data_IF_805903846072
#
_entry.id   IF_805903846072
#
_cell.length_a   1.000
_cell.length_b   1.000
_cell.length_c   1.000
_cell.angle_alpha   90.00
_cell.angle_beta   90.00
_cell.angle_gamma   90.00
#
_symmetry.space_group_name_H-M   'P 1'
#
loop_
_entity.id
_entity.type
_entity.pdbx_description
1 polymer ?
#
# COMPACT_ATOMS: atom_id res chain seq x y z
N UNK A 1 -23.66 -7.06 9.41
CA UNK A 1 -23.51 -8.20 10.87
C UNK A 1 -24.88 -8.22 11.19
N UNK A 2 -25.40 -9.56 10.59
CA UNK A 2 -27.24 -9.78 11.23
C UNK A 2 -27.49 -9.96 13.00
N UNK A 3 -26.41 -10.35 13.47
CA UNK A 3 -26.73 -10.53 14.64
C UNK A 3 -26.27 -9.60 16.18
N UNK A 4 -25.15 -8.45 15.54
CA UNK A 4 -24.25 -7.59 16.85
C UNK A 4 -25.51 -6.44 17.19
N UNK A 5 -26.40 -6.27 15.52
CA UNK A 5 -27.29 -5.25 15.78
C UNK A 5 -28.88 -5.54 16.86
N UNK A 6 -28.48 -6.98 16.71
CA UNK A 6 -30.05 -7.62 17.60
C UNK A 6 -29.90 -6.90 18.93
N UNK A 7 -31.40 -6.60 19.54
CA UNK A 7 -32.12 -6.09 20.81
C UNK A 7 -30.86 -7.23 22.41
N UNK A 8 -31.13 -8.39 21.88
CA UNK A 8 -30.92 -9.68 22.21
C UNK A 8 -28.63 -9.17 23.00
N UNK A 9 -28.43 -9.34 21.62
CA UNK A 9 -26.91 -8.88 21.64
C UNK A 9 -26.64 -7.99 22.57
N UNK A 10 -27.23 -6.68 22.64
CA UNK A 10 -27.04 -5.74 23.27
C UNK A 10 -27.52 -5.93 24.58
N UNK A 11 -28.09 -6.14 24.79
CA UNK A 11 -28.91 -6.68 26.67
C UNK A 11 -27.61 -8.12 27.66
N UNK A 12 -27.11 -8.49 26.53
CA UNK A 12 -25.67 -9.24 27.65
C UNK A 12 -24.31 -8.51 27.57
N UNK A 13 -24.72 -7.11 27.12
CA UNK A 13 -23.66 -6.26 27.48
C UNK A 13 -22.37 -6.48 26.91
N UNK A 14 -22.26 -7.13 25.56
CA UNK A 14 -21.20 -7.50 24.55
C UNK A 14 -21.07 -5.92 23.52
N UNK A 15 -21.17 -4.89 24.35
CA UNK A 15 -20.63 -3.93 23.39
C UNK A 15 -19.49 -3.43 22.88
N UNK A 16 -18.01 -4.40 23.72
CA UNK A 16 -17.00 -3.87 23.21
C UNK A 16 -16.80 -5.13 22.44
N UNK A 17 -15.82 -5.16 21.47
CA UNK A 17 -15.08 -6.22 20.21
C UNK A 17 -14.63 -7.41 21.28
N UNK A 18 -13.85 -6.69 22.19
CA UNK A 18 -13.10 -7.74 22.91
C UNK A 18 -14.07 -8.70 24.07
N UNK A 19 -14.94 -7.93 24.33
CA UNK A 19 -16.08 -9.11 25.17
C UNK A 19 -16.82 -10.19 24.39
N UNK A 20 -16.88 -9.89 23.05
CA UNK A 20 -17.67 -10.15 22.09
C UNK A 20 -16.08 -11.44 21.84
N UNK A 21 -15.36 -11.70 21.57
CA UNK A 21 -13.99 -11.89 21.00
C UNK A 21 -14.25 -13.20 22.25
N UNK A 22 -13.96 -12.95 23.48
CA UNK A 22 -13.87 -13.52 25.06
C UNK A 22 -15.10 -14.15 24.93
N UNK A 23 -16.48 -13.98 25.05
CA UNK A 23 -17.82 -14.90 24.43
C UNK A 23 -17.53 -16.03 23.66
N UNK A 24 -17.06 -15.65 22.90
CA UNK A 24 -17.42 -16.51 21.30
C UNK A 24 -15.82 -17.56 21.65
N UNK A 25 -14.59 -17.33 22.48
CA UNK A 25 -13.88 -18.18 22.55
C UNK A 25 -14.08 -18.88 23.80
N UNK A 26 -15.22 -18.53 24.88
CA UNK A 26 -15.87 -19.81 25.66
C UNK A 26 -16.69 -20.62 25.33
N UNK A 27 -17.49 -19.91 24.36
CA UNK A 27 -18.52 -20.79 23.47
C UNK A 27 -17.45 -21.64 22.90
N UNK A 28 -16.74 -21.62 22.06
CA UNK A 28 -15.93 -22.37 21.37
C UNK A 28 -15.11 -23.55 21.88
N UNK A 29 -14.69 -23.05 23.27
CA UNK A 29 -14.00 -24.16 24.30
C UNK A 29 -15.64 -24.89 24.46
N UNK A 30 -16.88 -24.75 24.99
CA UNK A 30 -17.42 -25.51 25.60
C UNK A 30 -17.90 -26.41 24.46
N UNK A 31 -18.44 -25.70 23.05
CA UNK A 31 -18.69 -26.18 22.08
C UNK A 31 -17.83 -27.93 21.70
N UNK A 32 -16.54 -27.59 22.03
CA UNK A 32 -15.84 -28.50 21.82
C UNK A 32 -15.39 -29.36 22.44
N UNK A 33 -15.67 -29.24 23.46
CA UNK A 33 -15.58 -29.95 24.75
C UNK A 33 -16.90 -31.51 24.86
N UNK A 34 -17.83 -30.64 24.45
CA UNK A 34 -19.56 -31.14 23.90
C UNK A 34 -19.44 -31.98 23.34
N UNK A 35 -18.79 -31.63 21.80
CA UNK A 35 -18.28 -32.55 20.63
C UNK A 35 -17.37 -33.72 20.97
N UNK A 36 -16.25 -33.41 21.62
CA UNK A 36 -15.56 -34.68 22.12
C UNK A 36 -16.27 -35.37 22.93
N UNK A 37 -16.96 -35.55 23.71
CA UNK A 37 -17.68 -36.22 24.54
C UNK A 37 -18.67 -37.36 23.91
N UNK A 38 -19.29 -36.47 22.62
CA UNK A 38 -20.10 -37.11 22.04
C UNK A 38 -20.08 -37.84 21.07
N UNK A 39 -18.77 -37.84 20.59
CA UNK A 39 -18.19 -38.36 19.29
C UNK A 39 -17.14 -39.40 20.42
N UNK A 40 -16.33 -39.26 21.73
CA UNK A 40 -15.97 -40.28 21.78
C UNK A 40 -17.10 -41.66 22.28
N UNK A 41 -18.29 -41.20 22.74
CA UNK A 41 -19.31 -42.04 23.68
C UNK A 41 -19.74 -42.89 22.43
N UNK A 42 -19.84 -42.37 20.65
CA UNK A 42 -20.83 -42.75 19.73
C UNK A 42 -19.58 -43.73 18.83
N UNK A 43 -18.36 -43.17 18.65
CA UNK A 43 -17.76 -43.26 17.20
C UNK A 43 -16.83 -44.89 18.02
N UNK A 44 -16.45 -44.98 18.84
CA UNK A 44 -15.03 -45.87 19.39
C UNK A 44 -14.20 -45.61 18.46
N UNK A 45 -13.23 -44.62 18.02
CA UNK A 45 -12.44 -44.42 17.41
C UNK A 45 -11.33 -43.20 17.53
N UNK A 46 -10.08 -43.56 17.60
CA UNK A 46 -9.21 -42.88 18.80
C UNK A 46 -8.56 -41.69 18.42
N UNK A 47 -9.38 -41.00 17.40
CA UNK A 47 -9.34 -39.43 16.94
C UNK A 47 -10.51 -38.88 17.18
N UNK A 48 -10.93 -38.35 18.35
CA UNK A 48 -11.80 -37.53 18.89
C UNK A 48 -11.20 -36.41 19.02
N UNK A 49 -10.27 -36.14 19.60
CA UNK A 49 -8.94 -34.89 19.27
C UNK A 49 -9.13 -34.13 18.19
N UNK A 50 -9.10 -34.58 17.10
CA UNK A 50 -8.78 -34.35 15.55
C UNK A 50 -10.10 -33.69 15.01
N UNK A 51 -10.86 -34.74 15.53
CA UNK A 51 -12.76 -34.46 15.27
C UNK A 51 -13.28 -33.17 15.76
N UNK A 52 -12.59 -32.79 17.37
CA UNK A 52 -13.04 -31.61 18.06
C UNK A 52 -12.31 -30.28 17.10
N UNK A 53 -11.14 -30.34 16.65
CA UNK A 53 -11.06 -29.63 15.90
C UNK A 53 -11.24 -28.56 14.40
N UNK A 54 -12.46 -29.57 13.85
CA UNK A 54 -13.46 -28.97 13.28
C UNK A 54 -14.38 -28.14 13.26
N UNK A 55 -14.55 -27.39 14.76
CA UNK A 55 -15.09 -26.37 15.33
C UNK A 55 -14.49 -24.78 15.18
N UNK A 56 -12.91 -24.83 15.05
CA UNK A 56 -12.27 -24.02 14.29
C UNK A 56 -13.07 -22.87 12.55
N UNK A 57 -13.85 -24.21 12.23
CA UNK A 57 -14.40 -23.36 10.94
C UNK A 57 -15.31 -22.52 11.33
N UNK A 58 -16.33 -22.24 12.29
CA UNK A 58 -17.22 -21.51 12.68
C UNK A 58 -17.07 -20.47 13.33
N UNK A 59 -15.47 -20.12 13.51
CA UNK A 59 -14.93 -19.29 14.07
C UNK A 59 -14.30 -18.17 12.83
N UNK A 60 -14.17 -18.85 12.16
CA UNK A 60 -13.65 -18.28 10.59
C UNK A 60 -14.35 -16.88 10.08
N UNK A 61 -15.55 -17.31 10.18
CA UNK A 61 -16.58 -15.77 9.20
C UNK A 61 -16.57 -14.56 10.46
N UNK A 62 -16.56 -15.29 11.71
CA UNK A 62 -15.96 -14.20 12.77
C UNK A 62 -14.96 -13.56 12.94
N UNK A 63 -13.90 -13.89 12.68
CA UNK A 63 -12.67 -13.22 12.62
C UNK A 63 -12.26 -12.47 11.18
N UNK A 64 -13.29 -13.48 9.97
CA UNK A 64 -12.86 -12.77 8.95
C UNK A 64 -13.82 -10.91 8.91
N UNK A 65 -14.92 -11.11 9.62
CA UNK A 65 -15.78 -9.71 9.72
C UNK A 65 -15.15 -8.45 10.49
N UNK A 66 -14.38 -9.09 11.23
CA UNK A 66 -14.10 -8.21 12.29
C UNK A 66 -12.50 -7.78 11.61
N UNK A 67 -11.84 -8.54 10.98
CA UNK A 67 -10.58 -8.18 10.27
C UNK A 67 -10.60 -7.33 9.33
N UNK A 68 -11.82 -7.83 8.67
CA UNK A 68 -12.61 -6.99 7.36
C UNK A 68 -13.09 -4.64 7.83
N UNK A 69 -13.46 -4.98 8.73
CA UNK A 69 -13.83 -3.91 9.31
C UNK A 69 -12.33 -3.26 10.26
N UNK A 70 -11.71 -3.52 10.58
CA UNK A 70 -9.97 -3.19 10.65
C UNK A 70 -9.60 -2.61 9.40
N UNK A 71 -9.23 -3.35 8.62
CA UNK A 71 -9.00 -3.53 7.22
C UNK A 71 -9.44 -1.75 6.52
N UNK A 72 -10.82 -2.06 6.22
CA UNK A 72 -11.71 -0.74 6.16
C UNK A 72 -11.37 0.44 6.74
N UNK A 73 -11.37 0.47 7.93
CA UNK A 73 -10.82 1.70 8.86
C UNK A 73 -9.20 2.31 8.60
N UNK A 74 -8.46 1.47 8.10
CA UNK A 74 -7.09 1.96 7.89
C UNK A 74 -7.39 3.00 6.79
N UNK A 75 -6.60 4.41 7.66
CA UNK A 75 -6.93 5.40 6.61
C UNK A 75 -6.22 5.25 5.22
N UNK A 76 -6.59 5.70 4.45
CA UNK A 76 -6.06 5.70 2.72
C UNK A 76 -4.76 5.73 3.22
N UNK A 77 -3.00 5.52 2.84
CA UNK A 77 -1.55 5.85 3.33
C UNK A 77 -1.67 7.26 2.63
N UNK A 78 -1.66 8.84 3.34
CA UNK A 78 -1.39 9.64 3.22
C UNK A 78 0.00 10.01 2.23
N UNK A 79 0.03 9.95 1.07
CA UNK A 79 1.03 10.27 0.10
C UNK A 79 1.50 11.81 -0.17
N UNK A 80 2.69 12.43 0.34
CA UNK A 80 3.19 14.01 -0.09
C UNK A 80 3.21 13.80 -1.91
N UNK A 81 2.56 14.27 -2.52
CA UNK A 81 2.20 14.67 -3.94
C UNK A 81 3.66 15.67 -4.21
N UNK A 82 4.33 15.25 -5.63
CA UNK A 82 5.20 16.03 -5.84
C UNK A 82 4.79 16.75 -6.84
N UNK A 83 5.01 18.49 -6.59
CA UNK A 83 4.41 19.12 -8.19
C UNK A 83 5.77 18.86 -9.25
N UNK A 84 5.92 19.13 -10.11
CA UNK A 84 6.70 19.16 -11.12
C UNK A 84 6.76 20.85 -11.23
N UNK A 85 7.38 21.16 -10.60
CA UNK A 85 7.18 22.95 -10.61
C UNK A 85 8.22 23.62 -11.53
N UNK A 86 8.10 24.53 -12.07
CA UNK A 86 9.39 25.64 -13.18
C UNK A 86 10.62 25.49 -12.62
N UNK A 87 10.13 25.99 -11.06
CA UNK A 87 11.36 27.24 -10.27
C UNK A 87 11.97 26.02 -9.43
N UNK A 88 13.07 25.95 -9.49
CA UNK A 88 14.14 25.38 -8.27
C UNK A 88 15.55 24.82 -8.31
N UNK A 89 15.29 24.25 -9.22
CA UNK A 89 17.06 23.64 -9.72
C UNK A 89 17.88 24.31 -10.87
N UNK A 90 18.77 25.65 -10.33
CA UNK A 90 19.24 26.39 -11.45
C UNK A 90 20.46 25.38 -11.69
N UNK A 91 20.71 25.27 -12.94
CA UNK A 91 21.62 24.63 -13.39
C UNK A 91 23.15 24.25 -12.62
N UNK A 92 23.14 25.37 -11.94
CA UNK A 92 24.52 24.87 -10.87
C UNK A 92 24.22 23.87 -10.25
N UNK A 93 22.70 23.32 -9.76
CA UNK A 93 22.73 22.36 -8.78
C UNK A 93 23.48 20.93 -9.29
N UNK A 94 22.86 20.86 -10.55
CA UNK A 94 23.16 19.62 -11.57
C UNK A 94 24.86 19.55 -11.75
N UNK A 95 25.38 21.09 -12.14
CA UNK A 95 27.01 20.60 -12.38
C UNK A 95 27.34 20.18 -10.80
N UNK A 96 27.32 20.13 -9.63
CA UNK A 96 28.26 19.70 -8.21
C UNK A 96 27.28 18.34 -8.10
N UNK A 97 26.35 17.25 -8.87
CA UNK A 97 25.87 15.70 -8.82
C UNK A 97 27.05 15.17 -8.96
N UNK A 98 27.60 14.18 -8.03
CA UNK A 98 28.99 13.07 -8.20
C UNK A 98 28.33 12.15 -9.20
N UNK A 99 28.60 11.85 -10.40
CA UNK A 99 28.46 11.44 -11.45
C UNK A 99 29.12 9.54 -11.05
N UNK A 100 29.99 9.41 -9.92
CA UNK A 100 30.53 8.01 -9.32
C UNK A 100 29.41 7.39 -8.46
N UNK A 101 28.19 8.07 -7.98
CA UNK A 101 27.30 7.69 -7.84
C UNK A 101 25.83 8.26 -7.96
N UNK A 102 25.99 7.22 -9.14
CA UNK A 102 25.01 7.33 -10.28
C UNK A 102 24.54 5.39 -10.09
N UNK A 103 22.95 5.07 -9.83
CA UNK A 103 22.23 4.10 -9.93
C UNK A 103 21.29 3.84 -11.02
N UNK A 104 21.56 2.38 -11.89
CA UNK A 104 20.75 3.05 -12.95
C UNK A 104 19.03 1.85 -12.14
N UNK A 105 17.89 2.76 -12.79
CA UNK A 105 16.78 2.42 -11.87
C UNK A 105 15.51 2.23 -13.45
N UNK A 106 15.14 1.73 -13.09
CA UNK A 106 13.70 1.45 -14.36
C UNK A 106 12.27 2.08 -13.89
N UNK A 107 12.32 3.26 -14.11
CA UNK A 107 11.11 4.43 -14.01
C UNK A 107 10.06 3.58 -15.40
N UNK A 108 8.61 3.19 -14.74
CA UNK A 108 7.12 3.12 -15.13
C UNK A 108 6.42 3.58 -14.66
N UNK A 109 6.03 4.88 -15.84
CA UNK A 109 5.16 5.80 -15.84
C UNK A 109 4.31 6.12 -17.33
N UNK A 110 3.21 6.09 -16.98
CA UNK A 110 2.19 6.78 -18.22
C UNK A 110 2.33 8.28 -18.79
N UNK A 111 2.60 8.40 -19.87
CA UNK A 111 2.81 9.09 -20.88
C UNK A 111 1.50 10.05 -20.76
N UNK A 112 0.42 9.79 -21.04
CA UNK A 112 -0.81 10.23 -21.43
C UNK A 112 -1.77 9.72 -20.21
N UNK A 113 -2.65 10.43 -19.02
CA UNK A 113 -3.28 10.20 -18.72
C UNK A 113 -4.29 8.89 -19.19
N UNK A 114 -4.51 9.11 -20.30
CA UNK A 114 -5.42 7.83 -21.23
C UNK A 114 -4.61 6.59 -21.63
N UNK A 115 -3.83 6.18 -21.27
CA UNK A 115 -2.19 5.16 -21.60
C UNK A 115 -3.23 3.85 -21.19
N UNK A 116 -3.43 3.14 -21.31
CA UNK A 116 -3.69 1.70 -20.43
C UNK A 116 -2.33 0.96 -20.42
N UNK A 117 -1.12 1.30 -21.02
CA UNK A 117 0.18 0.91 -20.76
C UNK A 117 0.84 1.35 -20.03
N UNK A 118 2.30 1.13 -19.28
CA UNK A 118 3.62 1.94 -18.56
C UNK A 118 4.25 2.11 -19.99
N UNK A 119 4.85 3.34 -19.69
CA UNK A 119 5.87 3.47 -20.72
C UNK A 119 7.05 3.07 -19.39
N UNK A 120 8.58 2.34 -19.68
CA UNK A 120 9.39 1.94 -19.37
C UNK A 120 10.77 2.70 -19.78
N UNK A 121 11.24 3.19 -18.71
CA UNK A 121 12.65 3.94 -18.68
C UNK A 121 13.80 3.68 -17.90
N UNK A 122 14.93 3.12 -18.55
CA UNK A 122 15.93 2.61 -18.00
C UNK A 122 16.82 4.46 -17.99
N UNK A 123 17.15 4.57 -16.46
CA UNK A 123 17.36 5.85 -16.33
C UNK A 123 18.41 5.87 -15.19
N UNK A 124 19.75 6.69 -15.50
CA UNK A 124 20.49 6.78 -14.18
C UNK A 124 19.65 7.80 -13.06
N UNK A 125 19.88 7.14 -11.87
CA UNK A 125 19.44 7.89 -10.75
C UNK A 125 20.55 8.34 -9.71
N UNK A 126 21.02 9.66 -9.36
CA UNK A 126 22.24 9.93 -8.39
C UNK A 126 21.59 9.85 -6.68
N UNK A 127 22.45 9.18 -6.13
CA UNK A 127 21.79 8.49 -4.81
C UNK A 127 21.47 9.84 -3.86
N UNK A 128 22.27 11.26 -4.34
CA UNK A 128 22.59 11.94 -2.81
C UNK A 128 21.56 13.51 -3.60
N UNK A 129 20.85 13.03 -4.51
CA UNK A 129 19.57 13.90 -5.27
C UNK A 129 18.58 13.66 -4.53
N UNK A 130 17.80 14.70 -4.28
CA UNK A 130 16.00 14.09 -3.66
C UNK A 130 15.30 13.60 -5.26
N UNK A 131 14.48 12.70 -5.27
CA UNK A 131 14.23 12.17 -5.93
C UNK A 131 13.07 12.52 -6.63
N UNK A 132 12.50 13.98 -6.13
CA UNK A 132 11.63 14.98 -6.81
C UNK A 132 12.23 15.64 -7.96
N UNK A 133 13.34 16.38 -7.45
CA UNK A 133 14.32 17.16 -8.82
C UNK A 133 14.83 16.43 -9.58
N UNK A 134 15.32 14.92 -9.29
CA UNK A 134 15.91 13.87 -10.08
C UNK A 134 14.61 13.65 -11.15
N UNK A 135 13.51 13.88 -10.70
CA UNK A 135 12.04 13.77 -11.16
C UNK A 135 11.74 14.65 -11.97
N UNK A 136 11.93 16.16 -12.00
CA UNK A 136 11.56 17.28 -12.66
C UNK A 136 12.49 17.34 -13.84
N UNK A 137 14.10 17.32 -14.11
CA UNK A 137 14.94 16.60 -14.82
C UNK A 137 14.83 15.66 -15.80
N UNK A 138 14.14 14.93 -15.10
CA UNK A 138 13.90 13.17 -15.69
C UNK A 138 12.74 13.94 -17.04
N UNK A 139 11.74 14.13 -16.40
CA UNK A 139 10.67 14.61 -17.31
C UNK A 139 11.12 15.84 -18.31
N UNK A 140 11.80 16.79 -17.97
CA UNK A 140 12.32 18.13 -19.17
C UNK A 140 13.24 16.96 -20.00
N UNK A 141 14.19 16.46 -19.85
CA UNK A 141 15.33 15.25 -20.34
C UNK A 141 14.54 14.66 -21.83
N UNK A 142 13.47 13.91 -21.36
CA UNK A 142 12.11 13.50 -22.17
C UNK A 142 11.12 14.25 -22.78
N UNK A 143 10.69 15.20 -22.46
CA UNK A 143 10.30 15.78 -23.16
C UNK A 143 10.80 16.70 -24.63
N UNK A 144 12.16 16.85 -24.02
CA UNK A 144 13.17 17.59 -25.22
C UNK A 144 13.51 16.23 -26.15
N UNK A 145 13.53 15.04 -25.60
CA UNK A 145 14.01 14.29 -26.76
C UNK A 145 13.18 13.90 -27.55
N UNK A 146 11.87 13.86 -26.82
CA UNK A 146 10.82 13.09 -27.14
C UNK A 146 9.27 14.02 -27.95
N UNK A 147 9.46 15.23 -28.21
CA UNK A 147 8.74 16.36 -28.21
C UNK A 147 7.06 15.98 -29.09
N UNK A 148 7.17 14.74 -29.51
CA UNK A 148 5.95 14.06 -30.43
C UNK A 148 4.97 13.54 -29.45
N UNK A 149 5.85 13.08 -28.14
CA UNK A 149 5.21 12.04 -27.27
C UNK A 149 5.55 12.59 -25.61
N UNK A 150 5.46 13.89 -25.42
CA UNK A 150 5.68 14.44 -23.61
C UNK A 150 4.94 13.84 -22.93
N UNK A 151 5.39 13.98 -21.74
CA UNK A 151 5.22 13.35 -20.62
C UNK A 151 3.98 14.97 -20.18
N UNK A 152 2.73 14.58 -19.67
CA UNK A 152 1.70 15.38 -19.80
C UNK A 152 1.64 15.75 -17.68
N UNK A 153 2.23 16.91 -17.46
CA UNK A 153 2.60 17.69 -16.22
C UNK A 153 1.90 18.41 -15.90
N UNK A 154 0.44 18.65 -16.88
CA UNK A 154 -0.53 19.75 -16.50
C UNK A 154 -1.65 18.87 -16.81
N UNK A 155 -2.92 19.07 -16.47
CA UNK A 155 -4.13 18.65 -16.82
C UNK A 155 -5.00 19.80 -16.52
N UNK A 156 -5.36 20.16 -17.74
CA UNK A 156 -6.93 21.74 -17.83
C UNK A 156 -6.23 22.70 -16.89
N UNK A 157 -4.72 23.03 -17.38
CA UNK A 157 -4.26 24.05 -16.87
C UNK A 157 -3.60 24.08 -15.33
N UNK A 158 -4.14 22.59 -14.83
CA UNK A 158 -3.90 22.63 -13.11
C UNK A 158 -2.67 21.72 -13.40
N UNK A 159 -1.17 22.19 -11.86
CA UNK A 159 -0.20 21.00 -11.87
C UNK A 159 -0.71 19.86 -11.48
N UNK A 160 -0.47 18.58 -11.84
CA UNK A 160 -0.48 17.44 -11.94
C UNK A 160 0.46 17.14 -10.62
N UNK A 161 -0.02 16.50 -9.53
CA UNK A 161 0.46 15.64 -8.36
C UNK A 161 1.53 14.38 -8.52
N UNK A 162 2.60 13.86 -8.43
CA UNK A 162 3.42 13.34 -8.68
C UNK A 162 3.84 11.73 -7.45
N UNK A 163 3.37 10.80 -7.15
CA UNK A 163 3.69 9.76 -5.84
C UNK A 163 4.53 8.94 -6.53
N UNK A 164 5.61 8.57 -5.99
CA UNK A 164 6.84 7.51 -6.35
C UNK A 164 6.69 6.47 -5.49
N UNK A 165 6.61 4.94 -6.00
CA UNK A 165 6.60 3.39 -5.39
C UNK A 165 7.73 2.67 -5.63
N UNK A 166 8.50 1.93 -5.05
CA UNK A 166 8.77 0.59 -5.60
C UNK A 166 8.28 -0.01 -4.87
N UNK A 167 8.38 -1.38 -5.55
CA UNK A 167 7.79 -2.65 -5.10
C UNK A 167 9.65 -3.37 -3.96
N UNK A 168 9.12 -4.04 -2.93
CA UNK A 168 10.36 -4.18 -2.17
C UNK A 168 10.85 -5.76 -2.97
N UNK A 169 9.72 -7.04 -3.02
CA UNK A 169 10.22 -8.03 -3.03
C UNK A 169 8.88 -9.12 -4.05
N UNK A 170 7.94 -8.28 -4.21
CA UNK A 170 7.00 -8.98 -4.86
C UNK A 170 5.43 -8.79 -5.28
N UNK A 171 5.37 -8.70 -6.45
CA UNK A 171 4.33 -7.90 -7.38
C UNK A 171 3.10 -7.89 -6.37
N UNK A 172 2.75 -7.03 -4.86
CA UNK A 172 1.53 -7.54 -4.67
C UNK A 172 1.59 -5.82 -3.90
N UNK A 173 0.10 -5.34 -3.76
CA UNK A 173 -0.04 -4.41 -3.20
C UNK A 173 0.49 -3.89 -1.58
N UNK A 174 0.12 -5.04 -0.79
CA UNK A 174 0.71 -4.86 0.58
C UNK A 174 2.38 -4.50 0.57
N UNK A 175 3.21 -4.83 -0.19
CA UNK A 175 4.87 -4.92 -0.47
C UNK A 175 5.29 -3.56 -1.30
N UNK A 176 4.05 -2.54 -0.90
CA UNK A 176 4.87 -1.37 -2.05
C UNK A 176 5.32 -0.17 -0.95
N UNK A 177 6.68 -0.19 -1.44
CA UNK A 177 7.31 0.97 -0.64
C UNK A 177 6.81 2.49 -1.20
N UNK A 178 6.23 3.09 -0.50
CA UNK A 178 6.47 4.72 -0.99
C UNK A 178 7.55 5.59 -0.86
N UNK A 179 7.59 6.39 -1.87
CA UNK A 179 9.58 6.93 -2.02
C UNK A 179 8.67 8.70 -1.38
N UNK A 180 9.49 8.89 -0.58
CA UNK A 180 9.63 10.36 -0.33
C UNK A 180 10.23 11.20 -1.74
N UNK A 181 9.60 12.01 -2.10
CA UNK A 181 9.81 12.76 -3.37
C UNK A 181 11.27 13.95 -2.62
N UNK A 182 11.02 14.81 -1.63
CA UNK A 182 11.98 15.85 -1.01
C UNK A 182 13.06 15.08 -0.27
N UNK A 183 13.63 13.64 -0.11
CA UNK A 183 14.66 12.79 0.06
C UNK A 183 15.60 12.22 -1.20
N UNK A 184 16.37 12.17 -0.78
CA UNK A 184 17.75 11.35 -1.39
C UNK A 184 17.45 10.13 -1.62
N UNK A 185 17.86 9.60 -2.62
CA UNK A 185 17.93 7.89 -3.17
C UNK A 185 18.50 6.89 -2.20
N UNK A 186 19.34 7.51 -1.33
CA UNK A 186 20.04 6.58 -0.06
C UNK A 186 19.08 7.19 1.24
N UNK A 187 18.37 8.14 1.25
CA UNK A 187 16.99 7.71 2.57
C UNK A 187 16.16 6.75 2.01
N UNK A 188 15.28 7.06 0.78
CA UNK A 188 14.79 6.27 0.38
C UNK A 188 14.93 4.54 0.38
N UNK A 189 16.71 4.47 0.35
CA UNK A 189 17.01 3.09 0.27
C UNK A 189 16.66 2.59 -1.32
N UNK A 190 16.98 3.24 -2.10
CA UNK A 190 16.67 2.87 -3.62
C UNK A 190 17.61 1.88 -4.24
N UNK A 191 17.34 0.75 -4.79
CA UNK A 191 18.77 -0.07 -5.25
C UNK A 191 18.93 0.08 -6.50
N UNK A 192 20.16 -0.41 -6.82
CA UNK A 192 20.23 -0.45 -8.58
C UNK A 192 19.49 -1.64 -9.38
N UNK A 193 19.20 -1.14 -10.35
CA UNK A 193 18.09 -2.01 -11.47
C UNK A 193 17.03 -2.33 -10.37
N UNK A 194 16.53 -1.04 -9.74
CA UNK A 194 15.39 -1.48 -9.06
C UNK A 194 14.37 -0.94 -9.68
N UNK A 195 13.03 -1.35 -10.17
CA UNK A 195 11.50 -0.62 -10.63
C UNK A 195 10.94 0.70 -9.91
N UNK A 196 10.94 1.74 -9.91
CA UNK A 196 10.37 3.13 -9.35
C UNK A 196 8.95 3.10 -10.47
N UNK A 197 7.64 2.51 -9.92
CA UNK A 197 6.62 3.10 -10.29
C UNK A 197 6.35 4.42 -10.17
N UNK A 198 5.73 5.41 -10.93
CA UNK A 198 5.07 6.80 -10.85
C UNK A 198 3.95 6.96 -11.20
N UNK A 199 2.91 7.54 -10.16
CA UNK A 199 1.72 7.59 -10.62
C UNK A 199 0.94 8.81 -10.42
N UNK A 200 0.03 9.80 -11.04
CA UNK A 200 -0.56 10.78 -10.88
C UNK A 200 -1.13 10.91 -9.77
N UNK A 201 -1.78 11.99 -9.60
CA UNK A 201 -2.67 12.05 -8.05
C UNK A 201 -3.04 13.62 -8.68
N UNK A 202 -4.29 14.14 -7.83
CA UNK A 202 -4.31 15.05 -7.53
C UNK A 202 -3.73 15.46 -6.69
N UNK A 203 -3.14 16.88 -6.68
CA UNK A 203 -2.72 17.50 -5.85
C UNK A 203 -3.51 18.06 -5.03
N UNK A 204 -3.74 17.31 -3.58
CA UNK A 204 -4.40 17.47 -2.44
C UNK A 204 -4.03 18.85 -1.52
N UNK A 205 -4.68 19.86 -2.24
CA UNK A 205 -4.51 20.91 -1.34
C UNK A 205 -4.79 20.07 0.07
N UNK A 206 -3.87 20.48 0.87
CA UNK A 206 -4.07 20.50 2.20
C UNK A 206 -4.25 21.55 2.77
N UNK A 207 -5.75 21.61 3.01
CA UNK A 207 -6.20 22.73 4.09
C UNK A 207 -5.54 22.22 5.78
N UNK A 208 -4.54 22.75 5.81
CA UNK A 208 -3.62 23.02 7.32
C UNK A 208 -4.61 23.71 7.71
N UNK A 209 -5.51 23.28 8.69
CA UNK A 209 -6.33 24.39 9.70
C UNK A 209 -5.28 23.29 11.37
#
# INVERSE_FOLDING_TARGET
MLFQNTKFYKSIGLDNKFHTLFFAFIVMVLSAWLYYLIFEKISNLPYALWAMLSIIWFVLPLLYTMSLGYFLNISKPFYKAWNVSDNGATDMYWDNVDVFKLIQVTVKIKRNPDDKNYSSFSVKLPMEVSVGMWFNRFIEDQNFRFPDRMIDTYLDGEPIGWIFYTNKWFNFPLFTKVLDAEKDGKFNRIRNKQTIYIRRTALNTIDDE
#
